data_IF_165359154501
#
_entry.id   IF_165359154501
#
_cell.length_a   1.000
_cell.length_b   1.000
_cell.length_c   1.000
_cell.angle_alpha   90.00
_cell.angle_beta   90.00
_cell.angle_gamma   90.00
#
_symmetry.space_group_name_H-M   'P 1'
#
loop_
_entity.id
_entity.type
_entity.pdbx_description
1 polymer ?
#
# COMPACT_ATOMS: atom_id res chain seq x y z
N UNK A 1 -11.71 18.14 -12.85
CA UNK A 1 -12.33 17.35 -12.79
C UNK A 1 -14.06 17.78 -12.98
N UNK A 2 -14.83 16.47 -12.96
CA UNK A 2 -16.40 16.54 -12.91
C UNK A 2 -16.64 16.34 -11.42
N UNK A 3 -17.47 17.66 -11.01
CA UNK A 3 -18.01 17.26 -9.33
C UNK A 3 -18.11 16.10 -8.80
N UNK A 4 -19.19 14.86 -9.62
CA UNK A 4 -19.40 13.68 -9.56
C UNK A 4 -18.40 12.64 -9.11
N UNK A 5 -17.44 13.15 -10.06
CA UNK A 5 -16.23 12.49 -9.90
C UNK A 5 -15.52 12.45 -8.69
N UNK A 6 -15.21 13.95 -8.13
CA UNK A 6 -14.25 14.37 -6.83
C UNK A 6 -15.65 13.91 -5.59
N UNK A 7 -16.53 13.63 -5.58
CA UNK A 7 -17.25 13.32 -4.62
C UNK A 7 -17.70 11.82 -4.44
N UNK A 8 -17.11 10.65 -5.82
CA UNK A 8 -17.05 9.84 -5.99
C UNK A 8 -15.65 9.26 -4.97
N UNK A 9 -14.62 9.94 -4.84
CA UNK A 9 -13.51 9.60 -4.51
C UNK A 9 -12.86 10.16 -3.01
N UNK A 10 -14.29 10.54 -2.49
CA UNK A 10 -14.45 11.04 -0.85
C UNK A 10 -14.49 9.47 -0.14
N UNK A 11 -14.96 8.51 -0.41
CA UNK A 11 -15.29 7.08 -0.01
C UNK A 11 -14.36 6.08 -0.56
N UNK A 12 -13.94 6.26 -1.74
CA UNK A 12 -13.30 5.35 -2.08
C UNK A 12 -11.82 5.25 -2.00
N UNK A 13 -11.11 6.61 -1.52
CA UNK A 13 -9.45 6.26 -1.61
C UNK A 13 -9.52 5.94 0.22
N UNK A 14 -10.81 6.56 1.55
CA UNK A 14 -10.50 6.26 2.51
C UNK A 14 -10.86 4.34 2.62
N UNK A 15 -11.20 3.80 1.72
CA UNK A 15 -11.21 2.55 1.24
C UNK A 15 -10.16 2.16 0.87
N UNK A 16 -9.08 2.35 0.12
CA UNK A 16 -7.80 1.28 -0.64
C UNK A 16 -7.06 2.05 0.40
N UNK A 17 -6.77 3.14 1.23
CA UNK A 17 -5.96 3.12 2.25
C UNK A 17 -6.42 2.15 3.59
N UNK A 18 -7.71 1.67 4.13
CA UNK A 18 -8.53 0.80 4.66
C UNK A 18 -7.36 -0.76 4.22
N UNK A 19 -7.75 -0.72 2.69
CA UNK A 19 -6.99 -1.80 2.14
C UNK A 19 -5.33 -2.15 2.12
N UNK A 20 -5.17 -1.08 2.36
CA UNK A 20 -3.46 -0.96 2.54
C UNK A 20 -3.22 -1.67 4.14
N UNK A 21 -3.66 -0.58 4.72
CA UNK A 21 -3.83 -0.94 6.81
C UNK A 21 -4.06 -2.46 7.33
N UNK A 22 -5.33 -2.58 6.65
CA UNK A 22 -5.64 -4.17 6.79
C UNK A 22 -4.91 -4.96 6.03
N UNK A 23 -4.18 -4.89 5.24
CA UNK A 23 -3.23 -6.06 4.14
C UNK A 23 -2.08 -5.70 4.95
N UNK A 24 -1.73 -4.91 5.61
CA UNK A 24 -0.48 -4.84 6.66
C UNK A 24 -0.70 -5.52 7.70
N UNK A 25 -1.93 -5.55 8.39
CA UNK A 25 -2.42 -6.40 9.46
C UNK A 25 -1.94 -7.90 9.09
N UNK A 26 -2.98 -8.18 7.96
CA UNK A 26 -2.53 -9.52 7.24
C UNK A 26 -0.94 -10.10 7.42
N UNK A 27 -0.61 -9.49 6.27
CA UNK A 27 0.98 -9.61 6.49
C UNK A 27 1.63 -10.23 7.17
N UNK A 28 1.50 -8.91 8.33
CA UNK A 28 2.08 -9.12 9.98
C UNK A 28 1.54 -10.60 10.55
N UNK A 29 0.35 -10.82 10.49
CA UNK A 29 -0.17 -11.98 10.79
C UNK A 29 0.70 -13.21 10.31
N UNK A 30 0.64 -13.36 8.97
CA UNK A 30 0.81 -14.57 7.89
C UNK A 30 2.56 -14.27 8.20
N UNK A 31 3.17 -13.40 8.10
CA UNK A 31 4.85 -13.23 8.84
C UNK A 31 4.74 -14.32 10.05
N UNK A 32 4.15 -14.01 11.03
CA UNK A 32 4.16 -14.11 12.31
C UNK A 32 4.22 -16.09 12.36
N UNK A 33 2.83 -16.25 11.30
CA UNK A 33 2.53 -17.73 11.60
C UNK A 33 3.21 -18.47 11.21
N UNK A 34 4.40 -17.74 10.11
CA UNK A 34 5.58 -18.52 8.95
C UNK A 34 6.91 -18.67 10.00
N UNK A 35 6.82 -17.86 11.12
CA UNK A 35 7.61 -18.30 12.46
C UNK A 35 9.24 -17.11 11.94
N UNK A 36 8.98 -15.97 10.83
CA UNK A 36 9.82 -14.99 10.63
C UNK A 36 9.34 -14.26 11.79
N UNK A 37 11.12 -13.84 11.99
CA UNK A 37 11.59 -13.14 13.13
C UNK A 37 11.00 -11.49 12.91
N UNK A 38 10.08 -10.80 13.46
CA UNK A 38 9.65 -9.86 13.93
C UNK A 38 10.96 -8.41 13.82
N UNK A 39 11.29 -7.28 13.20
CA UNK A 39 12.16 -6.85 13.83
C UNK A 39 11.91 -6.25 14.84
N UNK A 40 13.25 -5.94 15.88
CA UNK A 40 12.99 -5.06 17.06
C UNK A 40 12.73 -3.93 17.06
N UNK A 41 11.97 -3.46 17.96
CA UNK A 41 11.51 -1.83 18.39
C UNK A 41 12.43 -1.33 18.71
N UNK A 42 12.00 -0.09 18.04
CA UNK A 42 13.58 0.69 19.00
C UNK A 42 13.10 1.53 20.44
N UNK A 43 14.03 1.62 21.37
CA UNK A 43 13.87 2.52 21.95
C UNK A 43 13.17 3.07 22.13
N UNK A 44 11.64 3.59 23.47
CA UNK A 44 10.70 4.65 23.30
C UNK A 44 9.98 4.38 22.18
N UNK A 45 9.71 3.50 21.03
CA UNK A 45 8.60 3.33 20.20
C UNK A 45 7.90 2.93 20.36
N UNK A 46 6.59 3.68 20.71
CA UNK A 46 4.90 2.86 21.09
C UNK A 46 3.99 2.08 19.92
N UNK A 47 3.85 1.15 19.97
CA UNK A 47 3.09 0.18 18.23
C UNK A 47 1.96 0.90 17.92
N UNK A 48 0.84 1.28 19.22
CA UNK A 48 0.31 2.08 19.08
C UNK A 48 -0.34 3.31 18.30
N UNK A 49 0.98 4.22 18.55
CA UNK A 49 1.16 5.20 17.91
C UNK A 49 1.83 4.57 16.27
N UNK A 50 2.87 4.11 16.14
CA UNK A 50 3.31 3.30 14.76
C UNK A 50 2.09 3.31 14.08
N UNK A 51 1.16 1.90 14.61
CA UNK A 51 -0.46 1.68 13.79
C UNK A 51 -0.74 3.18 13.15
N UNK A 52 -1.25 4.33 14.20
CA UNK A 52 -1.91 5.22 13.64
C UNK A 52 -1.03 6.39 12.40
N UNK A 53 -0.01 5.93 12.96
CA UNK A 53 1.35 6.91 11.59
C UNK A 53 0.98 6.04 10.46
N UNK A 54 0.51 4.66 9.95
CA UNK A 54 0.48 3.93 9.04
C UNK A 54 -0.70 4.08 8.28
N UNK A 55 -1.81 4.10 9.33
CA UNK A 55 -3.25 4.51 8.57
C UNK A 55 -3.03 6.12 8.04
N UNK A 56 -2.65 6.68 8.75
CA UNK A 56 -2.37 8.43 8.32
C UNK A 56 -1.28 8.15 6.46
N UNK A 57 -0.74 7.40 7.03
CA UNK A 57 0.54 7.11 5.65
C UNK A 57 -0.38 6.60 4.42
N UNK A 58 -1.43 5.16 4.63
CA UNK A 58 -1.83 4.47 4.14
C UNK A 58 -3.15 5.94 2.97
N UNK A 59 -3.12 6.56 4.26
CA UNK A 59 -4.49 7.65 3.20
C UNK A 59 -3.51 9.31 2.40
N UNK A 60 -2.22 9.00 2.75
CA UNK A 60 -1.67 10.38 1.66
C UNK A 60 -1.19 8.80 0.39
N UNK A 61 -1.08 7.58 0.74
CA UNK A 61 -0.50 6.58 -0.22
C UNK A 61 -1.53 6.33 -1.64
N UNK A 62 -2.65 6.21 -0.76
CA UNK A 62 -3.75 6.03 -1.48
C UNK A 62 -4.46 7.03 -2.58
N UNK A 63 -4.05 8.62 -1.34
CA UNK A 63 -4.28 9.68 -2.40
C UNK A 63 -3.52 10.12 -3.76
N UNK A 64 -1.85 9.94 -3.76
CA UNK A 64 -1.15 9.64 -4.49
C UNK A 64 -1.43 8.50 -5.46
N UNK A 65 -1.80 7.15 -5.51
CA UNK A 65 -2.29 6.21 -6.23
C UNK A 65 -3.66 6.32 -6.87
N UNK A 66 -4.42 7.20 -6.57
CA UNK A 66 -5.56 7.82 -6.81
C UNK A 66 -5.48 8.26 -8.56
N UNK A 67 -4.14 9.50 -8.50
CA UNK A 67 -3.62 10.29 -9.65
C UNK A 67 -3.27 9.27 -10.70
N UNK A 68 -2.71 8.67 -9.77
CA UNK A 68 -1.42 7.33 -10.99
C UNK A 68 -2.79 6.26 -11.32
N UNK A 69 -3.94 5.98 -10.80
CA UNK A 69 -4.71 4.92 -11.61
C UNK A 69 -5.20 5.30 -12.30
N UNK A 70 -5.61 6.69 -12.37
CA UNK A 70 -6.51 7.19 -13.38
C UNK A 70 -5.53 7.86 -14.64
N UNK A 71 -4.13 7.50 -15.02
CA UNK A 71 -3.20 7.92 -16.01
C UNK A 71 -3.32 6.72 -16.45
N UNK A 72 -3.62 5.22 -15.85
CA UNK A 72 -2.95 3.87 -16.06
C UNK A 72 -4.53 2.86 -16.89
N UNK A 73 -4.27 3.27 -18.55
CA UNK A 73 -5.01 2.54 -19.16
C UNK A 73 -4.57 1.17 -18.81
N UNK A 74 -5.82 -0.11 -19.81
CA UNK A 74 -5.09 -1.28 -19.85
C UNK A 74 -6.29 -2.28 -18.78
N UNK A 75 -6.50 -3.73 -18.97
CA UNK A 75 -7.13 -4.27 -18.34
C UNK A 75 -7.01 -4.40 -16.48
N UNK A 76 -7.88 -4.94 -15.86
CA UNK A 76 -7.77 -5.26 -14.26
C UNK A 76 -6.34 -5.61 -13.80
N UNK A 77 -6.03 -6.96 -14.20
CA UNK A 77 -4.92 -7.66 -13.96
C UNK A 77 -3.75 -6.34 -13.96
N UNK A 78 -3.01 -6.40 -15.82
CA UNK A 78 -2.49 -5.18 -15.52
C UNK A 78 -1.83 -4.17 -14.48
N UNK A 79 -3.14 -3.57 -14.42
CA UNK A 79 -3.64 -2.25 -13.54
C UNK A 79 -2.86 -2.56 -12.29
N UNK A 80 -3.61 -3.68 -11.70
CA UNK A 80 -3.88 -4.25 -10.31
C UNK A 80 -2.20 -4.61 -10.30
N UNK A 81 -1.19 -5.30 -11.07
CA UNK A 81 -0.11 -5.53 -11.03
C UNK A 81 1.35 -4.53 -10.80
N UNK A 82 0.94 -3.38 -11.87
CA UNK A 82 1.34 -2.38 -11.90
C UNK A 82 1.31 -1.54 -10.53
N UNK A 83 0.13 -0.92 -9.71
CA UNK A 83 -0.51 -0.46 -8.93
C UNK A 83 0.34 -1.25 -7.71
N UNK A 84 0.27 -2.37 -7.16
CA UNK A 84 1.19 -3.32 -6.17
C UNK A 84 2.40 -3.51 -6.39
N UNK A 85 2.53 -3.15 -7.67
CA UNK A 85 4.48 -3.22 -7.85
C UNK A 85 4.85 -1.41 -7.21
N UNK A 86 4.05 -0.91 -7.88
CA UNK A 86 4.57 0.43 -7.68
C UNK A 86 4.04 0.85 -5.70
N UNK A 87 3.50 0.49 -5.38
CA UNK A 87 3.21 0.41 -3.94
C UNK A 87 4.26 -0.67 -3.08
N UNK A 88 4.93 -1.31 -3.62
CA UNK A 88 5.61 -2.38 -3.15
C UNK A 88 6.69 -1.79 -3.06
N UNK A 89 7.50 -0.87 -4.22
CA UNK A 89 8.78 -0.31 -4.46
C UNK A 89 8.81 0.62 -3.72
N UNK A 90 7.89 1.22 -3.14
CA UNK A 90 8.19 2.59 -2.35
C UNK A 90 7.74 2.39 -0.98
N UNK A 91 7.56 1.52 -0.62
CA UNK A 91 7.76 0.51 0.53
C UNK A 91 9.15 0.04 0.59
N UNK A 92 9.50 -0.82 -0.42
CA UNK A 92 10.53 -1.42 -0.58
C UNK A 92 11.99 -0.91 -0.35
N UNK A 93 11.79 0.52 -1.38
CA UNK A 93 13.23 1.13 -1.37
C UNK A 93 13.42 2.00 -0.45
N UNK A 94 12.51 2.75 0.36
CA UNK A 94 11.62 3.27 1.50
C UNK A 94 12.41 2.71 2.77
N UNK A 95 12.59 1.51 2.92
CA UNK A 95 12.72 0.39 4.35
C UNK A 95 14.64 -0.11 3.51
N UNK A 96 14.81 0.30 2.71
CA UNK A 96 16.27 0.10 2.50
C UNK A 96 17.15 0.98 2.82
N UNK A 97 16.45 2.35 2.38
CA UNK A 97 17.23 3.26 2.79
C UNK A 97 17.13 4.00 3.68
N UNK A 98 16.17 3.67 4.56
CA UNK A 98 15.84 3.73 6.18
C UNK A 98 16.68 2.80 6.60
N UNK A 99 16.78 1.73 6.19
CA UNK A 99 17.82 0.42 6.89
C UNK A 99 19.13 1.03 7.11
N UNK A 100 19.68 1.48 5.50
CA UNK A 100 21.65 2.06 5.45
C UNK A 100 21.70 3.26 6.19
N UNK A 101 21.16 4.07 6.61
CA UNK A 101 21.19 5.33 6.75
C UNK A 101 20.87 5.63 8.56
N UNK A 102 19.52 5.35 8.61
CA UNK A 102 18.58 6.26 9.73
C UNK A 102 18.52 5.14 10.78
N UNK A 103 17.89 3.75 10.56
CA UNK A 103 17.42 2.99 11.73
C UNK A 103 17.19 1.15 11.24
N UNK A 104 17.04 0.39 12.40
CA UNK A 104 17.06 -0.94 11.94
C UNK A 104 15.71 -1.58 11.84
N UNK A 105 14.72 -0.22 12.46
CA UNK A 105 13.33 -0.76 12.50
C UNK A 105 13.12 -1.33 11.25
N UNK A 106 13.34 -0.45 9.95
CA UNK A 106 12.86 -1.19 8.68
C UNK A 106 14.08 -1.83 8.04
N UNK A 107 15.00 -2.47 8.80
CA UNK A 107 15.55 -3.11 8.15
C UNK A 107 14.83 -4.18 7.34
N UNK A 108 15.90 -4.37 6.40
CA UNK A 108 15.06 -5.24 4.35
C UNK A 108 15.31 -6.66 5.41
N UNK A 109 14.02 -7.30 5.75
CA UNK A 109 13.64 -8.16 6.27
C UNK A 109 13.06 -9.38 5.58
N UNK A 110 12.56 -10.45 5.66
CA UNK A 110 11.57 -11.37 4.89
C UNK A 110 10.12 -11.30 5.70
N UNK A 111 10.59 -10.45 6.47
CA UNK A 111 9.10 -10.26 7.63
C UNK A 111 8.51 -9.00 6.77
N UNK A 112 9.14 -7.99 6.88
CA UNK A 112 8.88 -6.67 6.05
C UNK A 112 8.70 -6.96 4.75
N UNK A 113 9.38 -7.73 3.82
CA UNK A 113 8.71 -8.19 2.32
C UNK A 113 7.50 -9.11 2.37
N UNK A 114 6.92 -9.69 3.46
CA UNK A 114 5.80 -10.27 3.28
C UNK A 114 4.49 -9.41 3.96
N UNK A 115 4.96 -8.47 5.06
CA UNK A 115 3.86 -7.69 5.80
C UNK A 115 3.80 -6.50 4.64
N UNK A 116 4.63 -5.66 3.42
CA UNK A 116 4.28 -5.04 2.69
C UNK A 116 3.85 -5.50 1.32
N UNK A 117 4.08 -7.11 0.87
CA UNK A 117 3.54 -7.25 -0.17
C UNK A 117 1.90 -7.98 -0.12
N UNK A 118 1.70 -8.55 1.00
CA UNK A 118 0.18 -8.23 1.61
C UNK A 118 -0.33 -6.60 1.28
N UNK A 119 0.38 -6.18 1.90
CA UNK A 119 -0.70 -4.91 1.89
C UNK A 119 -0.99 -3.78 0.47
N UNK A 120 0.54 -4.21 -0.33
CA UNK A 120 0.90 -3.88 -1.42
C UNK A 120 -0.38 -4.80 -2.41
N UNK A 121 -0.27 -5.84 -2.81
CA UNK A 121 -1.12 -6.48 -3.53
C UNK A 121 -3.21 -6.19 -3.27
N UNK A 122 -3.01 -6.17 -2.09
CA UNK A 122 -4.35 -5.43 -1.59
C UNK A 122 -5.08 -4.21 -1.67
N UNK A 123 -3.77 -2.98 -1.42
CA UNK A 123 -4.11 -1.83 -1.69
C UNK A 123 -4.41 -1.43 -3.48
N UNK A 124 -3.34 -2.27 -4.22
CA UNK A 124 -3.13 -2.09 -5.65
C UNK A 124 -4.69 -2.71 -6.42
N UNK A 125 -5.39 -4.26 -5.55
CA UNK A 125 -6.49 -4.38 -6.24
C UNK A 125 -7.58 -3.33 -6.15
N UNK A 126 -7.87 -2.79 -5.04
CA UNK A 126 -8.96 -1.89 -4.21
C UNK A 126 -8.80 -1.14 -5.15
N UNK A 127 -7.61 -0.24 -5.58
CA UNK A 127 -6.98 0.76 -6.21
C UNK A 127 -7.92 0.77 -8.03
N UNK A 128 -7.49 -0.67 -8.52
CA UNK A 128 -7.48 -1.04 -9.95
C UNK A 128 -9.55 -0.98 -9.98
N UNK A 129 -9.48 -1.53 -8.86
CA UNK A 129 -11.42 -1.80 -8.92
C UNK A 129 -11.95 -0.45 -8.73
N UNK A 130 -11.99 -0.04 -7.83
CA UNK A 130 -12.52 1.12 -7.71
C UNK A 130 -12.54 2.65 -8.25
N UNK A 131 -10.86 2.70 -8.71
CA UNK A 131 -11.06 3.28 -9.68
C UNK A 131 -11.05 3.34 -11.02
N UNK A 132 -11.96 3.42 -11.73
CA UNK A 132 -11.86 2.64 -13.54
C UNK A 132 -10.59 3.30 -14.21
N UNK A 133 -10.48 2.88 -15.55
CA UNK A 133 -9.62 4.02 -16.46
C UNK A 133 -10.73 4.82 -16.89
N UNK A 134 -9.47 5.88 -17.90
CA UNK A 134 -10.75 6.63 -18.51
C UNK A 134 -11.49 6.73 -19.47
N UNK A 135 -11.13 5.49 -20.43
CA UNK A 135 -11.57 4.55 -21.30
C UNK A 135 -11.50 3.31 -21.06
N UNK A 136 -12.61 2.64 -21.03
CA UNK A 136 -12.24 1.02 -20.66
C UNK A 136 -11.93 1.16 -22.51
N UNK A 137 -10.76 0.66 -22.93
CA UNK A 137 -10.11 0.50 -24.17
C UNK A 137 -11.14 -0.27 -24.31
N UNK A 138 -11.80 -0.44 -25.23
CA UNK A 138 -12.61 -1.52 -26.43
C UNK A 138 -11.31 -2.82 -26.90
N UNK A 139 -11.29 -3.72 -26.17
CA UNK A 139 -10.39 -4.98 -26.34
C UNK A 139 -9.23 -4.46 -25.51
N UNK A 140 -8.50 -5.98 -25.27
CA UNK A 140 -7.75 -6.97 -26.53
C UNK A 140 -9.59 -7.88 -26.61
#
# INVERSE_FOLDING_TARGET
>A
MKLKTMLSYLWKIPLCALAFYGGTMLGGMVATLTGLPAPAMPAGADQMVLGQYLLLVSLILAIALAFLARKLAGGFLARWLVLSFLVWIAHAVNNVIEGAIFTSLAAASLFTVVLYGFASLLCGAAMAWLLPPPSRGDGF
#
